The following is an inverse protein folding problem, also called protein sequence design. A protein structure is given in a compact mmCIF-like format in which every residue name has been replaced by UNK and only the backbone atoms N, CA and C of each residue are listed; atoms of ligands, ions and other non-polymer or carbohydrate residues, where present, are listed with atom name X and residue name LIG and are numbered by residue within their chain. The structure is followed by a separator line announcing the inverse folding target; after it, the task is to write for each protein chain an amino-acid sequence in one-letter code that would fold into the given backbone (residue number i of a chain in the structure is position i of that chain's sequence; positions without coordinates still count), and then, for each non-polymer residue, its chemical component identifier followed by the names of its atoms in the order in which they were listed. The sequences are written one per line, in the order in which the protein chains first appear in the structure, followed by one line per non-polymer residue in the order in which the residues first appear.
data_IF_942641731226
#
_entry.id   IF_942641731226
#
_cell.length_a   1.000
_cell.length_b   1.000
_cell.length_c   1.000
_cell.angle_alpha   90.00
_cell.angle_beta   90.00
_cell.angle_gamma   90.00
#
_symmetry.space_group_name_H-M   'P 1'
#
loop_
_entity.id
_entity.type
_entity.pdbx_description
1 polymer ?
#
# COMPACT_ATOMS: atom_id res chain seq x y z
N UNK A 1 -6.19 18.23 3.80
CA UNK A 1 -6.48 17.30 4.63
C UNK A 1 -6.18 15.87 4.06
N UNK A 2 -5.02 15.67 4.55
CA UNK A 2 -4.25 14.21 3.70
C UNK A 2 -5.19 13.29 3.70
N UNK A 3 -5.96 12.51 2.57
CA UNK A 3 -6.78 11.50 2.93
C UNK A 3 -5.75 10.36 3.11
N UNK A 4 -5.92 8.59 3.75
CA UNK A 4 -5.73 7.84 3.62
C UNK A 4 -4.90 7.50 2.41
N UNK A 5 -5.00 7.74 1.44
CA UNK A 5 -4.71 7.51 0.56
C UNK A 5 -3.50 8.36 0.35
N UNK A 6 -3.83 9.62 0.41
CA UNK A 6 -2.13 10.38 0.26
C UNK A 6 -1.24 9.91 0.84
N UNK A 7 -1.28 9.04 1.94
CA UNK A 7 -0.39 9.09 2.88
C UNK A 7 0.03 8.06 2.53
N UNK A 8 -0.55 6.67 2.08
CA UNK A 8 -0.78 5.51 1.04
C UNK A 8 0.40 5.44 0.34
N UNK A 9 0.25 6.28 -0.58
CA UNK A 9 1.26 6.87 -1.69
C UNK A 9 2.12 7.17 -1.44
N UNK A 10 2.33 8.27 -0.90
CA UNK A 10 3.50 8.67 0.04
C UNK A 10 4.31 7.40 0.90
N UNK A 11 4.06 6.62 1.49
CA UNK A 11 4.80 5.33 2.26
C UNK A 11 4.87 4.27 0.72
N UNK A 12 4.33 4.06 -0.38
CA UNK A 12 4.79 3.58 -1.27
C UNK A 12 5.89 4.59 -2.33
N UNK A 13 5.65 5.67 -2.26
CA UNK A 13 7.07 6.41 -3.36
C UNK A 13 7.74 6.50 -2.49
N UNK A 14 8.07 6.38 -1.22
CA UNK A 14 9.27 6.07 -0.40
C UNK A 14 10.04 4.73 0.19
N UNK A 15 9.51 3.46 0.18
CA UNK A 15 9.36 2.31 0.61
C UNK A 15 9.74 1.42 -0.83
N UNK A 16 8.60 1.56 -1.68
CA UNK A 16 8.82 1.08 -2.60
C UNK A 16 9.67 1.26 -3.80
N UNK A 17 10.24 0.33 -4.46
CA UNK A 17 11.14 0.89 -6.07
C UNK A 17 10.81 -0.50 -6.78
N UNK A 18 10.99 -0.43 -8.14
CA UNK A 18 10.99 -1.36 -9.01
C UNK A 18 12.01 -0.63 -9.82
N UNK A 19 12.94 -2.01 -10.07
CA UNK A 19 14.23 -1.36 -11.03
C UNK A 19 14.79 -0.82 -10.63
N UNK A 20 15.12 -0.21 -9.15
CA UNK A 20 15.44 1.30 -8.95
C UNK A 20 14.74 2.31 -8.63
N UNK A 21 13.68 2.35 -9.70
CA UNK A 21 13.21 3.68 -9.57
C UNK A 21 11.77 3.35 -8.56
N UNK A 22 11.04 4.56 -8.26
CA UNK A 22 9.92 4.84 -7.49
C UNK A 22 9.05 4.41 -8.14
N UNK A 23 7.75 3.34 -7.91
CA UNK A 23 6.57 3.08 -8.19
C UNK A 23 5.92 4.25 -8.52
N UNK A 24 5.09 4.39 -9.85
CA UNK A 24 4.39 5.11 -10.55
C UNK A 24 3.00 4.69 -10.03
N UNK A 25 2.09 5.14 -8.97
CA UNK A 25 0.97 4.54 -9.26
C UNK A 25 0.03 5.34 -9.68
N UNK A 26 -0.83 5.08 -10.45
CA UNK A 26 -2.02 5.87 -10.61
C UNK A 26 -2.42 6.79 -9.54
N UNK A 27 -3.44 7.98 -10.18
CA UNK A 27 -4.43 8.66 -8.84
C UNK A 27 -5.47 7.65 -8.50
N UNK A 28 -6.09 7.13 -9.02
CA UNK A 28 -6.82 6.43 -8.77
C UNK A 28 -6.79 5.16 -8.31
N UNK A 29 -5.52 4.93 -7.57
CA UNK A 29 -4.73 3.71 -6.96
C UNK A 29 -5.67 2.34 -7.11
N UNK A 30 -6.18 2.00 -8.63
CA UNK A 30 -7.10 0.58 -8.92
C UNK A 30 -5.57 0.09 -9.60
N UNK A 31 -4.33 -0.09 -9.19
CA UNK A 31 -3.69 -0.93 -9.32
C UNK A 31 -3.07 -2.02 -8.10
N UNK A 32 -3.02 -2.77 -8.47
CA UNK A 32 -2.18 -4.16 -7.66
C UNK A 32 -0.70 -3.73 -7.66
N UNK A 33 0.00 -3.79 -6.41
CA UNK A 33 1.47 -4.10 -6.24
C UNK A 33 1.89 -5.02 -7.10
N UNK A 34 1.51 -5.92 -7.31
CA UNK A 34 2.44 -6.99 -8.05
C UNK A 34 1.92 -6.47 -9.56
N UNK A 35 1.01 -5.59 -10.20
CA UNK A 35 1.13 -5.33 -11.20
C UNK A 35 1.87 -4.51 -11.35
N UNK A 36 2.18 -3.85 -10.66
CA UNK A 36 3.25 -2.58 -10.63
C UNK A 36 4.51 -2.64 -10.54
N UNK A 37 4.56 -4.42 -10.28
CA UNK A 37 6.01 -5.08 -10.18
C UNK A 37 6.86 -5.01 -8.86
N UNK A 38 6.02 -4.90 -8.03
CA UNK A 38 6.65 -5.19 -6.75
C UNK A 38 6.63 -6.34 -6.36
N UNK A 39 8.07 -6.53 -6.03
CA UNK A 39 8.31 -8.14 -4.93
C UNK A 39 7.17 -8.47 -3.73
N UNK A 40 6.54 -9.48 -3.82
CA UNK A 40 5.80 -9.74 -3.29
C UNK A 40 6.17 -9.78 -1.53
N UNK A 41 7.80 -9.89 -1.39
CA UNK A 41 8.99 -9.29 -0.16
C UNK A 41 8.15 -7.58 0.51
N UNK A 42 8.62 -7.09 -0.66
CA UNK A 42 7.93 -5.78 -0.47
C UNK A 42 6.72 -5.20 0.08
N UNK A 43 5.77 -5.96 -0.96
CA UNK A 43 4.22 -6.07 -0.30
C UNK A 43 4.15 -6.61 0.87
N UNK A 44 4.68 -7.70 2.14
CA UNK A 44 4.60 -7.95 3.28
C UNK A 44 5.23 -6.70 4.22
N UNK A 45 6.86 -5.75 3.23
CA UNK A 45 6.97 -5.10 4.32
C UNK A 45 6.56 -3.97 4.52
N UNK A 46 6.12 -3.57 3.20
CA UNK A 46 4.76 -2.55 3.30
C UNK A 46 3.68 -2.26 3.77
N UNK A 47 2.98 -3.81 3.80
CA UNK A 47 1.87 -4.00 4.96
C UNK A 47 2.19 -3.43 6.15
N UNK A 48 3.46 -4.13 6.96
CA UNK A 48 3.85 -3.82 8.25
C UNK A 48 3.81 -2.41 8.73
N UNK A 49 4.98 -1.82 7.94
CA UNK A 49 4.69 -0.14 7.14
C UNK A 49 3.41 0.07 7.52
N UNK A 50 2.38 0.28 6.76
CA UNK A 50 1.34 0.32 7.03
C UNK A 50 0.48 0.22 8.35
N UNK A 51 0.38 -1.03 9.12
CA UNK A 51 0.05 -1.45 10.34
C UNK A 51 0.27 -0.30 11.15
N UNK A 52 2.20 -0.09 11.04
CA UNK A 52 2.22 0.63 12.29
C UNK A 52 2.29 1.69 11.87
N UNK A 53 2.27 2.47 10.97
CA UNK A 53 1.72 4.29 10.83
C UNK A 53 0.01 4.50 10.60
N UNK A 54 -0.55 3.51 10.99
CA UNK A 54 -2.25 3.78 11.16
C UNK A 54 -2.58 2.98 12.46
N UNK A 55 -1.73 2.45 13.04
CA UNK A 55 -1.88 1.92 14.13
C UNK A 55 -2.86 0.87 14.45
N UNK A 56 -2.67 -0.17 13.62
CA UNK A 56 -3.69 -1.29 13.14
C UNK A 56 -3.65 -2.28 13.10
N UNK A 57 -4.24 -3.56 13.68
CA UNK A 57 -4.29 -4.76 13.61
C UNK A 57 -4.01 -5.14 11.96
N UNK A 58 -3.34 -4.81 10.64
CA UNK A 58 -2.55 -5.66 9.62
C UNK A 58 -2.23 -6.25 9.26
N UNK A 59 -2.79 -7.86 9.10
CA UNK A 59 -2.15 -8.89 8.98
C UNK A 59 -1.73 -8.84 7.66
N UNK A 60 -0.57 -9.73 7.45
CA UNK A 60 -0.12 -9.64 5.82
C UNK A 60 -1.12 -10.44 5.14
N UNK A 61 -1.84 -10.93 5.74
CA UNK A 61 -2.95 -11.97 5.21
C UNK A 61 -3.71 -11.38 4.51
N UNK A 62 -4.34 -9.73 5.53
CA UNK A 62 -5.10 -8.54 4.49
C UNK A 62 -4.39 -8.51 3.32
N UNK A 63 -3.25 -8.29 2.93
CA UNK A 63 -2.47 -7.37 2.19
C UNK A 63 -2.14 -8.53 0.72
N UNK A 64 -1.78 -9.73 1.20
CA UNK A 64 -2.66 -10.79 0.13
C UNK A 64 -3.96 -10.70 -0.45
N UNK A 65 -5.07 -11.20 0.45
CA UNK A 65 -6.12 -10.64 -0.17
C UNK A 65 -6.24 -9.30 -0.64
N UNK A 66 -6.02 -8.35 -0.52
CA UNK A 66 -6.41 -7.51 -0.89
C UNK A 66 -5.75 -6.84 -2.36
N UNK A 67 -6.08 -7.18 -3.33
CA UNK A 67 -5.82 -6.88 -4.79
C UNK A 67 -5.67 -5.40 -5.06
N UNK A 68 -5.77 -4.66 -4.58
CA UNK A 68 -5.56 -2.96 -5.14
C UNK A 68 -5.21 -2.47 -3.90
N UNK A 69 -4.26 -1.37 -4.20
CA UNK A 69 -3.92 -0.38 -3.42
C UNK A 69 -5.21 0.34 -2.64
N UNK A 70 -6.08 0.55 -4.08
CA UNK A 70 -7.90 1.46 -3.42
C UNK A 70 -8.21 0.57 -2.47
N UNK A 71 -8.54 -0.57 -2.61
CA UNK A 71 -9.06 -1.70 -1.54
C UNK A 71 -8.20 -1.65 -0.38
N UNK A 72 -6.76 -1.22 -0.45
CA UNK A 72 -6.44 -1.29 0.91
C UNK A 72 -6.60 0.18 1.77
N UNK A 73 -6.20 1.00 1.07
CA UNK A 73 -6.98 2.60 1.43
C UNK A 73 -8.30 2.46 1.93
N UNK A 74 -9.36 1.72 0.88
CA UNK A 74 -10.72 1.86 1.59
C UNK A 74 -10.98 0.69 3.14
N UNK A 75 -10.14 -0.32 3.46
CA UNK A 75 -10.20 -0.73 4.57
C UNK A 75 -9.62 -0.49 5.61
N UNK A 76 -8.17 0.55 5.19
CA UNK A 76 -7.74 1.69 6.43
C UNK A 76 -8.39 3.21 6.99
N UNK A 77 -9.65 3.26 5.68
CA UNK A 77 -10.28 4.01 5.97
C UNK A 77 -11.98 4.01 6.60
N UNK A 78 -12.13 2.97 6.35
CA UNK A 78 -13.11 2.54 7.32
C UNK A 78 -12.56 1.73 8.75
N UNK A 79 -11.21 1.50 8.88
CA UNK A 79 -11.16 1.12 10.28
C UNK A 79 -10.57 2.52 11.28
N UNK A 80 -10.51 3.98 10.63
CA UNK A 80 -9.99 4.89 11.22
C UNK A 80 -11.55 5.91 11.62
#
# INVERSE_FOLDING_TARGET
MATTADRIRKLIEDNLEVDGQPIALPDDLNISLSDAGVSSVDILAFAKLVAEEFNMEFSPQDCVDVKTVQELVSRLDAAA
#
